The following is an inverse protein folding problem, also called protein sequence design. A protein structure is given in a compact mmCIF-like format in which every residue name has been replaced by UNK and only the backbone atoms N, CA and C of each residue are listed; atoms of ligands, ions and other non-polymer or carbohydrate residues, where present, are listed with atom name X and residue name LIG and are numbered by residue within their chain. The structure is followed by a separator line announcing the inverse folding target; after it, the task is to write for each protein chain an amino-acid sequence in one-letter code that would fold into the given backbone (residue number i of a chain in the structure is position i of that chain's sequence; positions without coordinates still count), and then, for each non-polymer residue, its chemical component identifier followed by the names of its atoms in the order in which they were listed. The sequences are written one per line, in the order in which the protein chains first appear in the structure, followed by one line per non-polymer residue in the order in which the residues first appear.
data_IF_400600387526
#
_entry.id   IF_400600387526
#
_cell.length_a   1.000
_cell.length_b   1.000
_cell.length_c   1.000
_cell.angle_alpha   90.00
_cell.angle_beta   90.00
_cell.angle_gamma   90.00
#
_symmetry.space_group_name_H-M   'P 1'
#
loop_
_entity.id
_entity.type
_entity.pdbx_description
1 polymer ?
#
# COMPACT_ATOMS: atom_id res chain seq x y z
N UNK A 1 -7.04 -3.24 22.88
CA UNK A 1 -8.49 -3.19 22.38
C UNK A 1 -8.86 -1.58 21.95
N UNK A 2 -8.99 -1.05 22.79
CA UNK A 2 -9.38 0.56 22.31
C UNK A 2 -8.63 1.38 21.36
N UNK A 3 -7.21 1.51 21.27
CA UNK A 3 -6.20 1.67 20.30
C UNK A 3 -6.91 1.02 18.61
N UNK A 4 -6.97 -0.58 18.89
CA UNK A 4 -7.35 -0.77 17.64
C UNK A 4 -8.84 -0.66 17.17
N UNK A 5 -9.95 -1.09 17.97
CA UNK A 5 -11.34 0.02 18.03
C UNK A 5 -10.98 1.30 16.97
N UNK A 6 -10.26 2.57 17.95
CA UNK A 6 -10.18 3.74 17.35
C UNK A 6 -9.12 3.65 15.97
N UNK A 7 -8.53 2.61 15.69
CA UNK A 7 -7.81 2.64 14.23
C UNK A 7 -6.59 3.69 14.68
N UNK A 8 -6.26 3.42 15.76
CA UNK A 8 -4.31 3.72 15.88
C UNK A 8 -3.32 2.87 15.67
N UNK A 9 -3.80 1.69 16.10
CA UNK A 9 -3.46 0.39 15.95
C UNK A 9 -4.18 -0.35 14.67
N UNK A 10 -2.66 -0.93 14.10
CA UNK A 10 -3.44 -1.75 13.23
C UNK A 10 -3.99 -3.50 13.57
N UNK A 11 -2.87 -3.83 14.15
CA UNK A 11 -2.97 -5.23 14.30
C UNK A 11 -2.87 -5.35 15.99
N UNK A 12 -3.26 -6.47 16.66
CA UNK A 12 -2.60 -6.59 18.53
C UNK A 12 -1.84 -8.11 18.12
N UNK A 13 -0.88 -7.99 18.62
CA UNK A 13 -0.02 -9.04 18.90
C UNK A 13 0.06 -9.49 20.45
N UNK A 14 0.57 -10.58 20.78
CA UNK A 14 0.85 -11.24 21.98
C UNK A 14 2.00 -10.43 22.22
N UNK A 15 1.99 -10.55 23.90
CA UNK A 15 2.68 -10.04 24.69
C UNK A 15 4.26 -10.20 24.01
N UNK A 16 5.04 -8.88 23.66
CA UNK A 16 6.54 -9.21 23.47
C UNK A 16 6.95 -9.52 22.18
N UNK A 17 5.87 -9.79 21.33
CA UNK A 17 5.94 -10.31 19.93
C UNK A 17 5.82 -8.91 18.57
N UNK A 18 5.67 -8.00 19.91
CA UNK A 18 4.95 -6.87 18.12
C UNK A 18 6.16 -6.06 17.55
N UNK A 19 7.33 -6.42 17.93
CA UNK A 19 8.34 -6.16 17.02
C UNK A 19 8.26 -7.35 15.33
N UNK A 20 8.49 -8.47 16.13
CA UNK A 20 8.07 -9.59 14.84
C UNK A 20 7.21 -9.34 14.04
N UNK A 21 6.00 -9.04 15.06
CA UNK A 21 4.64 -9.27 13.74
C UNK A 21 4.56 -7.78 12.92
N UNK A 22 5.33 -7.18 13.66
CA UNK A 22 5.66 -5.58 12.50
C UNK A 22 6.47 -6.01 11.90
N UNK A 23 7.75 -5.77 11.84
CA UNK A 23 8.70 -6.76 10.72
C UNK A 23 7.99 -7.64 9.61
N UNK A 24 7.05 -8.77 10.24
CA UNK A 24 6.36 -9.72 9.16
C UNK A 24 5.73 -9.32 8.19
N UNK A 25 4.99 -8.49 8.59
CA UNK A 25 3.98 -6.90 7.89
C UNK A 25 4.93 -6.50 7.15
N UNK A 26 5.81 -5.61 7.46
CA UNK A 26 6.45 -4.88 6.88
C UNK A 26 7.51 -5.82 5.25
N UNK A 27 7.78 -6.68 5.84
CA UNK A 27 7.92 -7.80 4.92
C UNK A 27 7.20 -7.92 3.79
N UNK A 28 5.80 -8.11 4.29
CA UNK A 28 4.39 -8.63 3.32
C UNK A 28 4.28 -7.27 2.29
N UNK A 29 4.44 -6.13 2.84
CA UNK A 29 4.02 -5.01 2.13
C UNK A 29 5.26 -4.56 1.24
N UNK A 30 6.72 -4.18 1.68
CA UNK A 30 7.83 -5.18 0.60
C UNK A 30 7.88 -5.72 -0.44
N UNK A 31 7.26 -7.10 -0.80
CA UNK A 31 6.69 -8.04 -2.06
C UNK A 31 5.88 -7.22 -2.61
N UNK A 32 5.12 -5.76 -2.48
CA UNK A 32 4.20 -5.49 -3.75
C UNK A 32 4.91 -3.98 -4.45
N UNK A 33 4.62 -3.78 -5.46
CA UNK A 33 5.09 -2.75 -6.35
C UNK A 33 5.16 -1.58 -5.91
N UNK A 34 6.37 -1.30 -5.65
CA UNK A 34 6.99 -0.37 -4.65
C UNK A 34 7.01 1.06 -5.19
N UNK A 35 7.02 1.23 -6.77
CA UNK A 35 6.14 2.31 -6.97
C UNK A 35 4.91 2.80 -6.94
N UNK A 36 4.17 2.13 -6.96
CA UNK A 36 2.68 2.21 -6.65
C UNK A 36 2.47 2.54 -5.35
N UNK A 37 2.83 1.58 -4.31
CA UNK A 37 2.81 1.80 -2.68
C UNK A 37 3.37 2.91 -2.67
N UNK A 38 4.76 3.57 -2.85
CA UNK A 38 4.74 4.88 -2.26
C UNK A 38 4.38 6.23 -2.76
N UNK A 39 3.58 6.00 -4.12
CA UNK A 39 3.22 7.29 -4.75
C UNK A 39 1.64 7.71 -4.11
N UNK A 40 1.08 6.21 -3.96
CA UNK A 40 -0.31 6.03 -3.19
C UNK A 40 0.06 6.66 -1.94
N UNK A 41 0.98 6.02 -1.25
CA UNK A 41 1.13 6.75 -0.07
C UNK A 41 1.68 8.59 0.40
N UNK A 42 2.36 8.94 -0.75
CA UNK A 42 2.73 9.98 -0.89
C UNK A 42 1.59 11.46 -0.90
N UNK A 43 0.27 10.47 -2.55
CA UNK A 43 -0.60 11.12 -2.53
C UNK A 43 -1.28 11.52 -1.14
N UNK A 44 -1.79 10.26 -0.32
CA UNK A 44 -2.57 10.24 0.69
C UNK A 44 -1.86 11.38 1.71
N UNK A 45 -0.78 11.51 1.97
CA UNK A 45 0.06 12.91 2.82
C UNK A 45 -0.03 13.76 2.44
N UNK A 46 -0.14 13.77 1.24
CA UNK A 46 -0.40 15.21 0.61
C UNK A 46 -1.44 16.24 0.47
N UNK A 47 -2.21 14.83 0.11
CA UNK A 47 -4.14 15.39 0.16
C UNK A 47 -4.69 16.86 1.39
N UNK A 48 -3.73 16.03 2.34
CA UNK A 48 -4.69 16.97 3.71
C UNK A 48 -4.25 18.47 3.81
N UNK A 49 -3.52 19.24 2.85
CA UNK A 49 -3.27 20.44 2.81
C UNK A 49 -3.39 21.02 1.23
N UNK A 50 -4.39 20.41 0.66
CA UNK A 50 -4.70 20.74 -0.67
C UNK A 50 -6.12 21.23 -1.02
N UNK A 51 -6.74 21.98 -1.52
CA UNK A 51 -8.39 22.03 -1.60
C UNK A 51 -8.55 20.43 -2.42
N UNK A 52 -10.14 20.24 -2.40
CA UNK A 52 -10.22 18.83 -3.01
C UNK A 52 -10.14 18.66 -4.76
N UNK A 53 -9.96 19.63 -5.24
CA UNK A 53 -9.38 19.77 -6.71
C UNK A 53 -8.27 19.34 -7.11
N UNK A 54 -7.53 20.30 -6.76
CA UNK A 54 -6.09 20.16 -6.25
C UNK A 54 -5.75 18.64 -5.87
N UNK A 55 -6.41 18.23 -4.71
CA UNK A 55 -5.61 16.50 -4.46
C UNK A 55 -6.06 15.51 -5.32
N UNK A 56 -6.99 15.76 -6.01
CA UNK A 56 -7.68 14.67 -7.03
C UNK A 56 -6.26 15.00 -8.26
N UNK A 57 -5.97 16.48 -8.85
CA UNK A 57 -5.06 16.62 -10.13
C UNK A 57 -3.25 15.64 -9.30
N UNK A 58 -3.27 15.88 -7.72
CA UNK A 58 -2.28 15.30 -7.40
C UNK A 58 -1.99 13.60 -7.44
N UNK A 59 -3.28 14.06 -7.12
CA UNK A 59 -3.25 11.72 -7.04
C UNK A 59 -3.08 11.17 -8.63
N UNK A 60 -3.79 11.76 -9.55
CA UNK A 60 -3.85 11.90 -11.00
C UNK A 60 -1.92 11.85 -11.62
N UNK A 61 -1.39 12.89 -11.06
CA UNK A 61 0.22 13.02 -11.48
C UNK A 61 0.89 12.01 -10.86
N UNK A 62 0.44 11.54 -9.62
CA UNK A 62 1.59 10.41 -8.95
C UNK A 62 1.05 8.72 -9.50
N UNK A 63 -0.22 8.82 -10.09
CA UNK A 63 -0.58 8.03 -11.04
C UNK A 63 -0.34 7.88 -12.31
N UNK A 64 -0.05 9.26 -12.84
CA UNK A 64 1.01 8.78 -14.14
C UNK A 64 2.01 8.36 -14.29
N UNK A 65 3.18 9.06 -13.05
CA UNK A 65 4.50 8.33 -12.66
C UNK A 65 4.38 7.18 -12.35
N UNK A 66 3.19 6.34 -12.20
CA UNK A 66 3.49 4.66 -11.66
C UNK A 66 2.96 4.03 -13.12
N UNK A 67 2.17 4.99 -13.70
CA UNK A 67 1.77 4.20 -15.62
C UNK A 67 3.08 4.45 -16.33
N UNK A 68 4.03 5.30 -15.95
CA UNK A 68 5.27 5.52 -17.12
C UNK A 68 5.94 4.94 -16.87
N UNK A 69 6.54 3.92 -15.58
CA UNK A 69 7.15 3.07 -15.23
C UNK A 69 7.15 1.35 -15.47
N UNK A 70 6.24 1.27 -16.42
CA UNK A 70 5.37 0.12 -16.49
C UNK A 70 5.22 -0.86 -15.32
N UNK A 71 5.27 -0.47 -14.25
CA UNK A 71 4.53 -1.10 -13.23
C UNK A 71 3.43 -1.97 -12.94
N UNK A 72 2.77 -0.39 -13.50
CA UNK A 72 1.08 -1.22 -13.69
C UNK A 72 0.95 -2.11 -14.55
N UNK A 73 1.46 -2.17 -15.46
CA UNK A 73 1.59 -3.03 -16.70
C UNK A 73 1.82 -4.75 -16.11
N UNK A 74 3.01 -4.55 -15.83
CA UNK A 74 3.76 -5.77 -14.54
C UNK A 74 2.73 -6.40 -14.04
N UNK A 75 1.99 -5.56 -13.40
CA UNK A 75 1.16 -5.65 -11.98
C UNK A 75 -0.04 -6.46 -12.85
N UNK A 76 -0.40 -5.77 -13.38
CA UNK A 76 -2.01 -6.75 -14.49
C UNK A 76 -1.54 -7.89 -14.72
N UNK A 77 -0.13 -7.71 -15.62
CA UNK A 77 0.05 -9.40 -16.06
C UNK A 77 0.21 -10.65 -15.24
N UNK A 78 0.67 -10.16 -13.98
CA UNK A 78 0.69 -11.06 -13.03
C UNK A 78 -0.13 -11.49 -12.23
N UNK A 79 -1.37 -10.78 -11.96
CA UNK A 79 -3.22 -10.26 -11.78
C UNK A 79 -3.81 -11.91 -12.90
N UNK A 80 -3.13 -11.29 -14.01
CA UNK A 80 -3.68 -12.27 -14.84
C UNK A 80 -3.52 -13.31 -15.32
N UNK A 81 -2.11 -13.60 -14.79
CA UNK A 81 -1.59 -15.22 -14.68
C UNK A 81 -1.76 -16.05 -13.39
N UNK A 82 -2.56 -14.83 -12.50
CA UNK A 82 -3.10 -15.83 -11.13
C UNK A 82 -2.93 -15.21 -9.88
N UNK A 83 -1.61 -14.72 -10.12
CA UNK A 83 -1.03 -14.00 -9.05
C UNK A 83 -1.72 -12.92 -7.91
N UNK A 84 -1.47 -13.03 -6.69
CA UNK A 84 -2.82 -12.24 -5.91
C UNK A 84 -4.09 -12.61 -5.75
N UNK A 85 -4.65 -13.40 -6.45
CA UNK A 85 -5.82 -13.79 -6.38
C UNK A 85 -6.17 -14.83 -5.20
N UNK A 86 -7.26 -14.13 -4.71
CA UNK A 86 -8.60 -14.35 -3.56
C UNK A 86 -7.64 -13.97 -2.09
N UNK A 87 -6.77 -12.79 -2.33
CA UNK A 87 -6.06 -13.16 -1.08
C UNK A 87 -4.84 -13.53 -0.77
N UNK A 88 -4.46 -14.25 -1.73
CA UNK A 88 -3.05 -15.06 -1.27
C UNK A 88 -2.01 -14.03 -1.88
N UNK A 89 -1.16 -13.72 -1.31
CA UNK A 89 0.13 -12.73 -1.52
C UNK A 89 1.36 -13.29 -1.26
N UNK A 90 1.57 -14.42 -1.09
CA UNK A 90 2.50 -15.71 -0.85
C UNK A 90 3.95 -15.80 -2.24
N UNK A 91 2.91 -15.29 -3.63
CA UNK A 91 3.76 -15.14 -4.62
C UNK A 91 3.65 -14.03 -5.24
N UNK A 92 3.48 -12.68 -4.65
CA UNK A 92 3.27 -11.53 -5.30
C UNK A 92 4.66 -11.09 -5.92
#
# INVERSE_FOLDING_TARGET
EEALQMGLANRIAEPGTAREAAEELAQQIARFPQGCLRHDRMSAYEQWDLPYDQALANEFTHGRKVLASGETVAGATRFAGGKGRGGNFDDI
#
